data_IF_821365743914
#
_entry.id   IF_821365743914
#
_cell.length_a   1.000
_cell.length_b   1.000
_cell.length_c   1.000
_cell.angle_alpha   90.00
_cell.angle_beta   90.00
_cell.angle_gamma   90.00
#
_symmetry.space_group_name_H-M   'P 1'
#
loop_
_entity.id
_entity.type
_entity.pdbx_description
1 polymer ?
#
# COMPACT_ATOMS: atom_id res chain seq x y z
N UNK A 1 -4.75 -32.82 -2.67
CA UNK A 1 -4.63 -31.44 -2.22
C UNK A 1 -3.14 -31.06 -3.26
N UNK A 2 -3.30 -30.01 -3.35
CA UNK A 2 -2.08 -29.32 -4.47
C UNK A 2 -1.09 -28.99 -3.25
N UNK A 3 -0.01 -29.40 -3.13
CA UNK A 3 1.12 -29.15 -2.51
C UNK A 3 0.89 -27.96 -2.65
N UNK A 4 1.41 -26.57 -2.06
CA UNK A 4 1.55 -25.28 -2.44
C UNK A 4 3.34 -25.01 -2.54
N UNK A 5 3.97 -24.47 -3.25
CA UNK A 5 5.27 -24.22 -3.75
C UNK A 5 6.23 -23.80 -1.96
N UNK A 6 7.36 -24.04 -1.90
CA UNK A 6 7.52 -24.07 -0.40
C UNK A 6 8.09 -22.51 -0.18
N UNK A 7 7.61 -21.64 -0.81
CA UNK A 7 7.53 -20.34 -1.05
C UNK A 7 6.68 -19.44 -0.51
N UNK A 8 5.51 -19.96 -0.21
CA UNK A 8 4.14 -19.25 0.37
C UNK A 8 4.00 -19.54 2.20
N UNK A 9 4.09 -18.73 3.02
CA UNK A 9 4.34 -18.41 4.62
C UNK A 9 3.03 -18.24 4.62
N UNK A 10 2.32 -18.30 5.66
CA UNK A 10 0.60 -17.86 6.12
C UNK A 10 1.05 -17.70 7.67
N UNK A 11 0.12 -16.47 7.81
CA UNK A 11 -0.07 -15.68 9.39
C UNK A 11 -1.16 -15.72 9.15
N UNK A 12 -1.61 -16.24 10.32
CA UNK A 12 -3.53 -16.26 10.69
C UNK A 12 -3.73 -15.05 11.36
N UNK A 13 -4.70 -13.79 11.10
CA UNK A 13 -5.39 -13.32 11.85
C UNK A 13 -6.54 -13.77 12.25
N UNK A 14 -6.32 -14.00 13.37
CA UNK A 14 -7.76 -14.45 14.66
C UNK A 14 -8.45 -14.02 14.61
N UNK A 15 -8.19 -12.68 14.28
CA UNK A 15 -9.22 -11.00 15.07
C UNK A 15 -9.68 -10.37 13.88
N UNK A 16 -9.34 -10.88 12.48
CA UNK A 16 -9.75 -10.30 11.18
C UNK A 16 -10.69 -9.30 11.19
N UNK A 17 -11.98 -9.82 11.81
CA UNK A 17 -13.43 -8.93 12.25
C UNK A 17 -13.42 -7.57 12.96
N UNK A 18 -12.50 -8.11 13.73
CA UNK A 18 -12.32 -6.72 15.06
C UNK A 18 -11.24 -6.13 14.66
N UNK A 19 -10.24 -6.36 13.85
CA UNK A 19 -8.82 -5.55 13.60
C UNK A 19 -8.75 -4.89 11.88
N UNK A 20 -8.06 -3.78 12.05
CA UNK A 20 -7.50 -3.39 10.91
C UNK A 20 -6.99 -4.12 10.59
N UNK A 21 -5.86 -3.44 9.14
CA UNK A 21 -5.04 -3.47 8.05
C UNK A 21 -4.21 -4.11 8.85
N UNK A 22 -3.87 -3.11 9.53
CA UNK A 22 -2.38 -2.74 10.54
C UNK A 22 -2.09 -4.01 11.64
N UNK A 23 -2.95 -4.28 12.05
CA UNK A 23 -3.19 -5.66 12.89
C UNK A 23 -2.17 -6.68 12.08
N UNK A 24 -3.30 -7.26 10.97
CA UNK A 24 -2.59 -8.13 10.27
C UNK A 24 -1.19 -8.27 9.49
N UNK A 25 -0.92 -7.00 9.48
CA UNK A 25 0.37 -6.92 8.87
C UNK A 25 1.59 -6.97 10.40
N UNK A 26 1.28 -6.18 11.78
CA UNK A 26 1.92 -6.97 13.32
C UNK A 26 2.14 -7.86 12.86
N UNK A 27 0.90 -8.93 12.72
CA UNK A 27 1.21 -10.35 12.96
C UNK A 27 2.31 -11.17 12.09
N UNK A 28 2.32 -10.33 10.72
CA UNK A 28 3.31 -11.02 9.74
C UNK A 28 4.84 -10.44 10.40
N UNK A 29 4.70 -9.77 10.63
CA UNK A 29 6.43 -8.88 11.25
C UNK A 29 7.09 -9.98 11.83
N UNK A 30 7.00 -11.05 12.25
CA UNK A 30 7.81 -12.09 12.80
C UNK A 30 8.11 -12.87 11.73
N UNK A 31 7.83 -13.08 10.45
CA UNK A 31 8.27 -14.28 9.02
C UNK A 31 8.90 -13.11 8.32
N UNK A 32 9.05 -11.78 8.30
CA UNK A 32 9.62 -10.63 7.78
C UNK A 32 10.75 -10.84 7.89
N UNK A 33 11.79 -11.43 6.74
CA UNK A 33 13.25 -10.86 7.18
C UNK A 33 14.19 -9.38 6.06
N UNK A 34 14.65 -8.37 6.53
CA UNK A 34 14.51 -7.29 5.81
C UNK A 34 13.69 -6.32 5.00
N UNK A 35 14.07 -6.05 3.66
CA UNK A 35 13.19 -5.29 3.50
C UNK A 35 12.26 -5.78 2.24
N UNK A 36 11.09 -5.32 2.05
CA UNK A 36 10.48 -5.66 1.31
C UNK A 36 9.33 -5.05 0.26
N UNK A 37 8.54 -5.88 -0.20
CA UNK A 37 7.42 -4.62 -0.74
C UNK A 37 6.34 -5.42 -0.11
N UNK A 38 5.45 -4.34 0.76
CA UNK A 38 3.96 -4.43 1.22
C UNK A 38 2.71 -4.14 -0.40
N UNK A 39 2.35 -5.42 -0.88
CA UNK A 39 0.82 -5.06 -1.18
C UNK A 39 -0.28 -5.64 -0.81
N UNK A 40 -1.38 -4.77 -0.91
CA UNK A 40 -2.79 -5.33 -1.01
C UNK A 40 -2.76 -6.55 -1.51
N UNK A 41 -4.18 -7.33 -1.54
CA UNK A 41 -4.57 -8.40 -2.04
C UNK A 41 -5.40 -8.26 -3.13
N UNK A 42 -5.91 -7.32 -3.42
CA UNK A 42 -7.43 -7.42 -4.47
C UNK A 42 -7.00 -6.66 -5.43
N UNK A 43 -5.53 -6.59 -6.36
CA UNK A 43 -5.26 -5.43 -7.00
C UNK A 43 -4.95 -6.22 -8.62
N UNK A 44 -5.02 -5.57 -9.16
CA UNK A 44 -4.38 -6.09 -10.17
C UNK A 44 -3.80 -5.24 -10.80
N UNK A 45 -2.36 -4.63 -11.71
CA UNK A 45 -1.33 -3.76 -12.15
C UNK A 45 -0.20 -4.58 -13.30
N UNK A 46 0.11 -3.63 -14.15
CA UNK A 46 1.19 -3.79 -15.00
C UNK A 46 2.51 -3.68 -14.32
N UNK A 47 3.45 -4.46 -14.70
CA UNK A 47 5.17 -4.95 -14.33
C UNK A 47 5.73 -3.60 -14.00
N UNK A 48 5.33 -2.34 -14.59
CA UNK A 48 5.92 -0.99 -14.46
C UNK A 48 5.82 -0.42 -13.20
N UNK A 49 4.73 -0.93 -11.88
CA UNK A 49 4.49 -0.63 -10.35
C UNK A 49 5.15 -1.63 -9.82
N UNK A 50 5.75 -2.74 -10.27
CA UNK A 50 7.25 -3.79 -8.82
C UNK A 50 8.34 -3.00 -9.45
N UNK A 51 8.74 -2.61 -10.71
CA UNK A 51 9.68 -2.19 -11.26
C UNK A 51 10.28 -0.87 -10.89
N UNK A 52 9.33 -0.17 -10.61
CA UNK A 52 9.46 1.63 -10.27
C UNK A 52 10.23 1.66 -9.11
N UNK A 53 9.31 0.51 -8.16
CA UNK A 53 9.63 0.92 -6.69
C UNK A 53 11.31 -0.19 -6.16
N UNK A 54 11.42 -0.91 -6.93
CA UNK A 54 12.55 -1.78 -6.80
C UNK A 54 13.79 -0.85 -7.33
N UNK A 55 13.55 -0.26 -8.59
CA UNK A 55 14.78 1.04 -8.87
C UNK A 55 14.77 1.91 -8.51
N UNK A 56 13.93 2.47 -7.59
CA UNK A 56 13.83 3.37 -6.96
C UNK A 56 14.73 3.53 -5.71
N UNK A 57 15.95 4.56 -5.66
CA UNK A 57 16.81 4.27 -4.47
C UNK A 57 16.58 4.69 -2.77
N UNK A 58 15.50 5.40 -2.53
CA UNK A 58 15.26 5.50 -1.31
C UNK A 58 14.73 4.16 -0.87
N UNK A 59 15.08 3.80 0.47
CA UNK A 59 14.82 2.49 1.00
C UNK A 59 13.31 2.19 1.09
N UNK A 60 12.61 3.45 1.33
CA UNK A 60 11.17 3.17 1.59
C UNK A 60 10.46 4.26 0.29
N UNK A 61 9.47 3.63 -0.35
CA UNK A 61 8.57 4.10 -1.77
C UNK A 61 7.56 3.77 -1.48
N UNK A 62 6.34 4.85 -1.46
CA UNK A 62 4.68 4.44 -1.97
C UNK A 62 4.61 4.67 -3.24
N UNK A 63 4.30 3.76 -3.46
CA UNK A 63 3.72 3.40 -5.25
C UNK A 63 2.54 4.47 -5.42
N UNK A 64 2.22 5.63 -6.42
CA UNK A 64 0.56 6.51 -6.52
C UNK A 64 0.65 6.50 -7.91
N UNK A 65 -0.53 6.44 -8.50
CA UNK A 65 -1.51 6.63 -9.61
C UNK A 65 -1.28 8.29 -9.48
N UNK A 66 -1.78 8.10 -11.00
CA UNK A 66 -2.55 9.68 -11.39
C UNK A 66 -3.95 9.23 -11.01
N UNK A 67 -5.21 10.38 -11.62
CA UNK A 67 -6.41 9.77 -10.93
C UNK A 67 -6.91 8.90 -11.55
N UNK A 68 -7.93 8.29 -10.79
CA UNK A 68 -8.55 6.87 -11.20
C UNK A 68 -10.36 6.91 -11.42
N UNK A 69 -10.68 7.88 -10.83
CA UNK A 69 -11.90 7.81 -10.39
C UNK A 69 -12.88 6.95 -10.22
N UNK A 70 -11.95 5.58 -9.64
CA UNK A 70 -12.91 4.59 -9.00
C UNK A 70 -13.52 4.52 -7.67
N UNK A 71 -13.97 6.05 -7.08
CA UNK A 71 -15.02 5.84 -5.91
C UNK A 71 -14.35 5.96 -4.58
N UNK A 72 -13.14 4.93 -4.40
CA UNK A 72 -12.61 4.61 -3.10
C UNK A 72 -11.49 5.27 -2.65
N UNK A 73 -11.20 6.20 -3.45
CA UNK A 73 -9.58 6.75 -3.80
C UNK A 73 -8.88 7.13 -2.65
N UNK A 74 -7.73 6.68 -2.06
CA UNK A 74 -7.12 7.28 -0.42
C UNK A 74 -6.01 7.80 -1.87
N UNK A 75 -6.09 9.24 -1.53
CA UNK A 75 -5.97 10.66 -1.75
C UNK A 75 -4.60 10.69 -1.18
N UNK A 76 -3.13 10.83 -1.69
CA UNK A 76 -1.35 11.14 -0.80
C UNK A 76 -1.25 11.95 -0.82
N UNK A 77 -0.70 13.18 -0.10
CA UNK A 77 0.15 14.40 0.10
C UNK A 77 1.49 14.21 0.00
N UNK A 78 2.60 14.80 -0.12
CA UNK A 78 3.82 14.90 -0.45
C UNK A 78 4.21 16.29 -0.47
N UNK A 79 5.25 16.39 0.46
CA UNK A 79 6.39 17.67 0.72
C UNK A 79 6.78 18.10 -0.93
N UNK A 80 7.25 19.07 -0.84
CA UNK A 80 8.17 19.34 -1.83
C UNK A 80 9.29 18.68 -2.73
N UNK A 81 9.70 18.05 -1.43
CA UNK A 81 10.83 16.93 -1.87
C UNK A 81 10.46 15.31 -2.09
N UNK A 82 8.94 15.36 -2.09
CA UNK A 82 7.88 14.22 -2.71
C UNK A 82 7.90 12.98 -1.66
N UNK A 83 8.31 13.62 0.08
CA UNK A 83 8.01 12.60 1.18
C UNK A 83 6.63 12.76 1.43
N UNK A 84 6.15 11.57 1.91
CA UNK A 84 4.95 11.12 2.39
C UNK A 84 4.38 11.94 3.33
N UNK A 85 3.59 12.89 3.42
CA UNK A 85 2.63 13.59 4.50
C UNK A 85 1.12 13.02 5.35
N UNK A 86 0.69 13.00 4.30
CA UNK A 86 -0.74 12.50 5.07
C UNK A 86 -1.42 11.63 3.68
N UNK A 87 -2.74 10.71 4.29
CA UNK A 87 -2.96 10.21 3.28
C UNK A 87 -4.45 10.47 3.76
N UNK A 88 -5.78 10.55 3.33
CA UNK A 88 -7.01 9.86 3.38
C UNK A 88 -7.97 10.02 1.82
N UNK A 89 -8.89 9.27 2.13
CA UNK A 89 -9.93 9.30 1.12
C UNK A 89 -11.04 10.26 0.74
N UNK A 90 -10.72 11.55 1.77
CA UNK A 90 -11.61 12.95 1.90
C UNK A 90 -10.44 13.78 1.74
N UNK A 91 -10.26 14.61 0.21
CA UNK A 91 -9.31 15.15 -0.23
C UNK A 91 -9.58 16.40 1.06
N UNK A 92 -10.62 16.64 0.86
CA UNK A 92 -10.70 18.44 2.34
C UNK A 92 -10.06 18.03 3.74
N UNK A 93 -9.84 16.58 3.34
CA UNK A 93 -8.97 16.47 5.11
C UNK A 93 -7.25 16.46 4.87
N UNK A 94 -6.97 16.47 3.44
CA UNK A 94 -5.24 16.81 3.03
C UNK A 94 -5.04 18.45 3.03
N UNK A 95 -4.09 18.62 3.39
CA UNK A 95 -3.78 20.39 2.93
C UNK A 95 -2.92 20.09 0.77
N UNK A 96 -1.80 21.54 0.75
CA UNK A 96 -1.91 21.63 -0.44
C UNK A 96 -0.70 20.40 -0.80
N UNK A 97 -0.81 19.92 -1.60
CA UNK A 97 0.58 19.13 -2.19
C UNK A 97 -0.37 17.27 -2.68
N UNK A 98 -1.00 17.06 -3.25
CA UNK A 98 -1.82 16.23 -3.62
C UNK A 98 -1.14 15.53 -4.75
N UNK A 99 0.15 14.52 -3.97
CA UNK A 99 0.78 13.79 -5.04
C UNK A 99 0.27 12.82 -6.10
N UNK A 100 -0.73 11.95 -5.82
CA UNK A 100 -1.59 11.14 -6.17
C UNK A 100 -2.40 10.31 -5.55
N UNK A 101 -2.73 9.04 -6.15
CA UNK A 101 -3.93 8.23 -5.53
C UNK A 101 -2.67 6.99 -5.04
N UNK A 102 -3.45 6.55 -3.46
CA UNK A 102 -2.61 5.06 -3.36
C UNK A 102 -2.79 4.16 -4.02
N UNK A 103 -1.37 3.18 -4.43
CA UNK A 103 -1.57 1.90 -5.21
C UNK A 103 -2.40 0.58 -4.49
N UNK A 104 -1.87 0.83 -3.16
CA UNK A 104 -1.46 -0.33 -2.36
C UNK A 104 -0.24 -0.89 -2.62
N UNK A 105 0.72 -1.04 -3.03
CA UNK A 105 1.97 -1.31 -3.37
C UNK A 105 3.14 -0.12 -2.60
N UNK A 106 3.84 -0.58 -1.43
CA UNK A 106 4.87 -0.37 -0.96
C UNK A 106 6.51 -0.46 -0.78
N UNK A 107 7.46 -0.30 -0.95
CA UNK A 107 8.75 -0.67 -0.46
C UNK A 107 9.17 -0.28 0.72
N UNK A 108 9.22 -1.08 1.67
CA UNK A 108 9.04 -0.98 3.28
C UNK A 108 10.72 -1.45 3.63
N UNK A 109 11.41 -0.56 4.16
CA UNK A 109 12.52 -1.12 4.94
C UNK A 109 11.86 -1.47 6.36
N UNK A 110 13.04 -2.28 6.74
CA UNK A 110 13.13 -3.24 8.26
C UNK A 110 12.68 -1.56 9.05
N UNK A 111 13.27 -0.78 9.16
CA UNK A 111 12.93 0.39 10.11
C UNK A 111 11.92 1.51 10.11
N UNK A 112 11.43 1.32 8.49
CA UNK A 112 10.24 1.39 8.39
C UNK A 112 9.15 0.71 9.18
N UNK A 113 9.11 -0.49 8.97
CA UNK A 113 8.49 -2.20 9.49
C UNK A 113 8.36 -1.43 11.41
N UNK A 114 9.70 -1.24 11.53
CA UNK A 114 9.70 -1.29 13.36
C UNK A 114 8.58 0.26 13.65
N UNK A 115 8.84 0.93 13.10
CA UNK A 115 8.34 2.52 13.17
C UNK A 115 6.49 2.44 12.88
N UNK A 116 6.40 1.57 12.21
CA UNK A 116 5.25 1.66 11.97
C UNK A 116 4.75 0.48 13.32
N UNK A 117 5.52 -0.46 13.26
CA UNK A 117 4.56 -1.46 14.69
C UNK A 117 4.85 -1.14 16.06
N UNK A 118 5.71 -0.14 16.33
CA UNK A 118 6.13 0.70 17.66
C UNK A 118 4.53 1.83 17.92
N UNK A 119 4.24 2.37 16.54
CA UNK A 119 3.14 2.94 16.76
C UNK A 119 1.57 2.46 16.95
N UNK A 120 1.34 1.17 16.05
CA UNK A 120 0.81 0.28 16.41
C UNK A 120 0.59 0.00 17.55
N UNK A 121 1.41 -0.48 18.09
CA UNK A 121 1.46 -1.04 19.99
C UNK A 121 1.07 0.09 20.10
N UNK A 122 1.43 0.96 20.60
CA UNK A 122 1.14 2.41 21.05
C UNK A 122 -0.50 2.49 21.45
N UNK A 123 -1.28 2.22 20.13
CA UNK A 123 -2.30 2.83 19.83
C UNK A 123 -3.19 1.95 20.03
N UNK A 124 -3.00 0.27 20.08
CA UNK A 124 -3.41 -0.51 20.85
C UNK A 124 -3.44 -0.71 22.25
N UNK A 125 -2.74 -0.59 22.88
CA UNK A 125 -2.19 -0.01 24.23
C UNK A 125 -3.33 1.32 24.74
N UNK A 126 -3.46 2.38 24.12
CA UNK A 126 -4.31 3.74 24.26
C UNK A 126 -5.64 3.15 24.36
N UNK A 127 -5.85 2.64 23.44
CA UNK A 127 -7.44 2.75 22.96
C UNK A 127 -8.23 1.32 23.15
N UNK A 128 -7.54 0.15 23.57
CA UNK A 128 -7.88 -1.03 23.65
C UNK A 128 -8.82 -1.45 22.37
N UNK A 129 -8.10 -1.15 21.34
CA UNK A 129 -8.80 -1.40 20.01
C UNK A 129 -7.32 -1.87 18.75
N UNK A 130 -8.15 -2.86 18.19
CA UNK A 130 -6.96 -3.05 16.90
C UNK A 130 -7.25 -2.80 15.84
N UNK A 131 -8.45 -1.66 15.43
CA UNK A 131 -8.69 -0.98 14.46
C UNK A 131 -7.60 -0.18 14.16
N UNK A 132 -6.77 -0.40 13.25
CA UNK A 132 -5.81 0.40 12.65
C UNK A 132 -5.60 0.23 10.92
N UNK A 133 -5.35 1.22 10.05
CA UNK A 133 -5.32 1.06 8.92
C UNK A 133 -3.93 0.97 9.15
N UNK A 134 -3.24 0.01 7.99
CA UNK A 134 -1.74 0.04 8.08
C UNK A 134 -1.21 1.73 6.88
N UNK A 135 -1.74 2.07 6.21
CA UNK A 135 -1.65 3.24 5.22
C UNK A 135 -1.89 4.76 6.07
N UNK A 136 -3.46 4.74 6.49
CA UNK A 136 -3.98 6.24 6.44
C UNK A 136 -3.22 6.55 8.38
N UNK A 137 -3.08 5.75 9.26
CA UNK A 137 -2.39 5.48 10.39
C UNK A 137 -0.91 5.23 10.66
N UNK A 138 -0.66 4.07 10.77
CA UNK A 138 0.88 3.79 10.99
C UNK A 138 1.45 4.55 10.23
N UNK A 139 1.55 4.27 8.61
CA UNK A 139 2.51 4.45 7.62
C UNK A 139 2.54 6.20 7.88
N UNK A 140 1.38 6.55 7.84
CA UNK A 140 1.40 8.23 7.89
C UNK A 140 2.45 8.46 9.58
N UNK A 141 2.02 7.70 10.56
CA UNK A 141 2.69 8.44 11.66
C UNK A 141 4.07 7.83 11.72
N UNK A 142 4.51 6.83 11.37
CA UNK A 142 5.72 6.12 11.09
C UNK A 142 6.65 7.11 9.97
N UNK A 143 6.02 7.78 8.90
CA UNK A 143 6.70 8.67 7.92
C UNK A 143 7.19 10.01 8.60
N UNK A 144 6.82 10.39 9.78
CA UNK A 144 7.12 11.63 10.39
C UNK A 144 8.46 11.99 10.77
N UNK A 145 9.13 10.25 11.28
CA UNK A 145 10.64 10.36 11.73
C UNK A 145 11.38 9.49 10.36
N UNK A 146 10.61 8.21 9.47
CA UNK A 146 11.58 7.86 8.75
C UNK A 146 10.72 7.95 8.12
N UNK A 147 11.19 8.57 6.91
CA UNK A 147 10.88 9.22 5.13
C UNK A 147 10.83 8.07 4.78
N UNK A 148 9.29 8.53 3.81
CA UNK A 148 8.68 7.73 2.82
C UNK A 148 8.58 8.14 1.91
N UNK A 149 9.07 7.89 0.66
CA UNK A 149 9.09 8.71 -1.13
C UNK A 149 7.67 8.09 -1.30
N UNK A 150 7.29 8.99 -1.88
CA UNK A 150 6.00 8.94 -3.11
C UNK A 150 6.32 8.99 -4.18
N UNK A 151 6.32 7.98 -5.46
CA UNK A 151 6.70 7.76 -6.32
C UNK A 151 5.19 7.56 -7.21
N UNK A 152 5.11 8.60 -8.17
CA UNK A 152 4.35 8.55 -8.96
C UNK A 152 4.41 8.45 -10.52
N UNK A 153 3.64 7.25 -10.83
CA UNK A 153 3.44 6.88 -12.22
C UNK A 153 2.32 7.00 -12.52
N UNK A 154 1.73 8.25 -13.36
CA UNK A 154 0.87 8.70 -13.77
C UNK A 154 -0.38 8.24 -14.79
N UNK A 155 0.25 7.35 -15.62
CA UNK A 155 -0.70 6.52 -16.36
C UNK A 155 -0.54 5.13 -16.16
N UNK A 156 -0.26 4.67 -14.78
CA UNK A 156 -0.57 3.35 -14.33
C UNK A 156 -1.14 2.57 -14.75
N UNK A 157 -1.34 1.30 -15.25
CA UNK A 157 -2.74 0.29 -15.64
C UNK A 157 -2.67 -0.71 -14.08
N UNK A 158 -3.25 -0.11 -13.46
CA UNK A 158 -3.72 -0.84 -12.17
C UNK A 158 -5.28 -0.77 -11.76
N UNK A 159 -5.92 -1.55 -11.06
CA UNK A 159 -7.23 -1.52 -10.14
C UNK A 159 -7.16 -2.11 -9.14
N UNK A 160 -7.94 -1.69 -8.01
CA UNK A 160 -8.34 -2.73 -7.11
C UNK A 160 -9.30 -3.35 -7.12
N UNK A 161 -10.21 -4.29 -6.68
CA UNK A 161 -11.16 -5.45 -6.73
C UNK A 161 -11.59 -5.37 -5.31
N UNK A 162 -12.97 -4.52 -4.71
CA UNK A 162 -12.99 -4.50 -3.79
C UNK A 162 -14.86 -5.25 -3.79
N UNK A 163 -15.59 -4.71 -5.26
CA UNK A 163 -16.56 -4.44 -5.59
C UNK A 163 -17.34 -5.07 -7.56
N UNK A 164 -17.99 -5.01 -7.55
CA UNK A 164 -18.52 -5.64 -8.76
C UNK A 164 -18.58 -4.49 -10.14
N UNK A 165 -18.53 -3.41 -9.71
CA UNK A 165 -17.91 -1.91 -10.75
C UNK A 165 -16.79 -2.15 -10.45
N UNK A 166 -15.38 -2.00 -9.24
CA UNK A 166 -14.15 -2.08 -9.22
C UNK A 166 -13.76 -3.53 -10.33
N UNK A 167 -14.47 -4.67 -10.52
CA UNK A 167 -14.14 -5.83 -11.30
C UNK A 167 -14.33 -5.67 -12.32
N UNK A 168 -15.47 -4.91 -12.86
CA UNK A 168 -15.37 -4.64 -14.00
C UNK A 168 -14.04 -3.78 -14.82
N UNK A 169 -13.70 -2.75 -13.90
CA UNK A 169 -12.95 -1.42 -14.24
C UNK A 169 -11.57 -2.72 -14.46
N UNK A 170 -11.21 -3.51 -13.78
CA UNK A 170 -9.99 -4.26 -13.48
C UNK A 170 -9.90 -5.18 -15.09
N UNK A 171 -10.81 -5.91 -15.06
CA UNK A 171 -11.22 -6.83 -16.68
C UNK A 171 -11.03 -5.93 -17.84
N UNK A 172 -11.03 -4.71 -18.13
CA UNK A 172 -10.77 -4.18 -19.07
C UNK A 172 -9.42 -3.35 -19.17
N UNK A 173 -8.71 -3.32 -17.67
CA UNK A 173 -7.48 -3.22 -17.53
C UNK A 173 -6.38 -4.28 -17.46
N UNK A 174 -6.95 -5.41 -17.54
CA UNK A 174 -5.61 -6.37 -17.41
C UNK A 174 -6.08 -6.61 -19.36
N UNK A 175 -7.27 -6.25 -19.58
CA UNK A 175 -6.77 -6.50 -21.47
C UNK A 175 -5.73 -5.49 -21.78
N UNK A 176 -6.14 -4.67 -21.30
CA UNK A 176 -4.80 -3.12 -22.06
C UNK A 176 -3.92 -3.69 -21.54
N UNK A 177 -3.09 -4.74 -20.09
CA UNK A 177 -2.12 -4.72 -19.68
C UNK A 177 -1.53 -5.78 -20.49
N UNK A 178 -2.00 -6.92 -20.50
CA UNK A 178 -1.52 -8.31 -21.52
C UNK A 178 -1.51 -7.32 -23.02
N UNK A 179 -2.37 -6.73 -23.50
CA UNK A 179 -2.01 -5.35 -25.16
C UNK A 179 -0.85 -4.98 -25.23
N UNK A 180 -0.21 -4.38 -24.35
CA UNK A 180 0.79 -3.55 -23.98
C UNK A 180 1.77 -4.54 -23.76
N UNK A 181 1.91 -5.69 -23.23
CA UNK A 181 3.17 -6.78 -23.07
C UNK A 181 3.22 -7.32 -24.55
N UNK A 182 2.08 -7.26 -25.23
CA UNK A 182 2.68 -8.15 -26.86
C UNK A 182 2.79 -7.34 -27.56
N UNK A 183 3.29 -6.04 -27.51
CA UNK A 183 3.73 -4.67 -27.95
C UNK A 183 5.25 -4.29 -28.00
N UNK A 184 5.95 -5.14 -26.55
CA UNK A 184 7.33 -4.98 -26.18
C UNK A 184 7.80 -6.02 -26.41
#
# INVERSE_FOLDING_TARGET
ARSRPETIQLVHNSEYANSGSMYSLYLARQEVDGDFLLLESDLIYEQRALTTLLQHPADNALLLSGATGAGDEVYVAADPQQRLLAMSKRVQDLGPGIAGELVGITKVSSTLMEAMCGYAEACFAANDSLRLDYETDAMVAAAASVPVQCVTVADLLWSEIDDETHYRRASEIDRSIRAKDLSD
#
